data_IF_730128734008
#
_entry.id   IF_730128734008
#
_cell.length_a   1.000
_cell.length_b   1.000
_cell.length_c   1.000
_cell.angle_alpha   90.00
_cell.angle_beta   90.00
_cell.angle_gamma   90.00
#
_symmetry.space_group_name_H-M   'P 1'
#
loop_
_entity.id
_entity.type
_entity.pdbx_description
1 polymer ?
#
# COMPACT_ATOMS: atom_id res chain seq x y z
N UNK A 1 15.94 -26.12 -4.07
CA UNK A 1 17.58 -25.14 -3.82
C UNK A 1 16.77 -24.00 -3.24
N UNK A 2 17.33 -23.10 -2.52
CA UNK A 2 17.12 -21.50 -2.62
C UNK A 2 17.60 -20.80 -3.50
N UNK A 3 16.87 -19.70 -4.21
CA UNK A 3 17.20 -18.84 -5.79
C UNK A 3 17.79 -17.54 -4.54
N UNK A 4 17.99 -16.60 -5.44
CA UNK A 4 18.26 -15.48 -4.70
C UNK A 4 18.26 -14.01 -5.74
N UNK A 5 17.31 -13.48 -5.69
CA UNK A 5 17.44 -12.33 -6.28
C UNK A 5 17.51 -10.54 -5.67
N UNK A 6 17.88 -9.64 -6.65
CA UNK A 6 17.79 -8.21 -6.22
C UNK A 6 16.18 -7.61 -6.89
N UNK A 7 15.65 -7.05 -5.31
CA UNK A 7 14.32 -6.66 -5.76
C UNK A 7 14.07 -5.30 -4.72
N UNK A 8 13.13 -4.87 -5.10
CA UNK A 8 12.62 -3.55 -4.31
C UNK A 8 11.20 -3.70 -3.85
N UNK A 9 10.67 -3.68 -2.53
CA UNK A 9 9.02 -2.87 -2.17
C UNK A 9 8.77 -1.60 -2.29
N UNK A 10 7.21 -1.70 -2.69
CA UNK A 10 6.70 -0.25 -3.22
C UNK A 10 5.91 -0.53 -1.53
N UNK A 11 5.58 0.29 -0.87
CA UNK A 11 4.60 0.32 0.14
C UNK A 11 3.53 1.54 0.14
N UNK A 12 2.22 1.45 0.47
CA UNK A 12 1.47 2.40 0.28
C UNK A 12 0.21 2.74 1.31
N UNK A 13 0.71 3.44 1.76
CA UNK A 13 0.09 4.03 3.50
C UNK A 13 -1.36 4.51 3.13
N UNK A 14 -2.63 3.77 2.79
CA UNK A 14 -4.23 4.17 2.72
C UNK A 14 -4.48 4.51 3.98
N UNK A 15 -5.26 5.28 4.08
CA UNK A 15 -6.69 5.55 4.90
C UNK A 15 -7.81 4.21 4.88
N UNK A 16 -8.44 3.61 6.02
CA UNK A 16 -9.59 2.97 5.68
C UNK A 16 -10.76 3.56 6.16
N UNK A 17 -11.84 3.19 6.14
CA UNK A 17 -13.11 3.45 6.80
C UNK A 17 -13.06 2.70 8.32
N UNK A 18 -13.24 2.98 9.11
CA UNK A 18 -13.32 2.19 10.81
C UNK A 18 -13.67 1.29 11.07
N UNK A 19 -14.69 1.08 10.16
CA UNK A 19 -15.89 -0.80 9.83
C UNK A 19 -14.32 -1.28 8.87
N UNK A 20 -14.16 -0.95 8.17
CA UNK A 20 -12.74 -1.69 7.25
C UNK A 20 -12.04 -2.25 8.31
N UNK A 21 -11.32 -1.53 9.33
CA UNK A 21 -10.37 -2.06 10.47
C UNK A 21 -11.32 -2.84 10.91
N UNK A 22 -12.01 -2.25 11.74
CA UNK A 22 -12.75 -3.24 12.46
C UNK A 22 -12.84 -5.04 12.02
N UNK A 23 -13.02 -4.56 10.76
CA UNK A 23 -13.62 -6.34 9.94
C UNK A 23 -12.04 -6.93 9.73
N UNK A 24 -11.07 -6.39 9.48
CA UNK A 24 -9.55 -6.95 9.53
C UNK A 24 -8.93 -7.01 10.94
N UNK A 25 -9.40 -6.64 11.85
CA UNK A 25 -8.86 -7.28 13.52
C UNK A 25 -9.43 -8.23 13.53
N UNK A 26 -11.19 -8.52 13.30
CA UNK A 26 -11.71 -9.65 13.11
C UNK A 26 -11.46 -10.48 12.13
N UNK A 27 -10.45 -10.85 11.56
CA UNK A 27 -9.58 -11.79 10.57
C UNK A 27 -10.61 -11.92 9.50
N UNK A 28 -11.05 -10.98 9.04
CA UNK A 28 -11.45 -10.84 7.73
C UNK A 28 -10.76 -9.94 6.09
N UNK A 29 -10.08 -10.53 6.02
CA UNK A 29 -8.94 -9.60 5.14
C UNK A 29 -10.07 -9.47 3.72
N UNK A 30 -10.66 -9.95 4.03
CA UNK A 30 -11.42 -9.15 2.09
C UNK A 30 -12.35 -8.10 2.61
N UNK A 31 -12.25 -7.32 3.70
CA UNK A 31 -12.51 -6.42 3.97
C UNK A 31 -12.25 -5.43 3.15
N UNK A 32 -10.81 -5.09 3.23
CA UNK A 32 -9.50 -4.45 2.20
C UNK A 32 -10.41 -4.22 0.72
N UNK A 33 -10.75 -5.49 0.34
CA UNK A 33 -11.34 -5.40 -1.52
C UNK A 33 -12.53 -4.53 -1.60
N UNK A 34 -13.42 -4.30 -0.60
CA UNK A 34 -14.11 -3.66 -0.42
C UNK A 34 -14.42 -2.28 0.03
N UNK A 35 -12.90 -1.58 0.77
CA UNK A 35 -12.91 -0.56 1.00
C UNK A 35 -12.73 0.85 -0.17
N UNK A 36 -13.71 1.53 -0.08
CA UNK A 36 -13.76 2.53 -1.70
C UNK A 36 -12.26 3.26 -1.60
N UNK A 37 -11.28 3.11 -0.78
CA UNK A 37 -10.13 4.16 -0.83
C UNK A 37 -8.92 3.11 -0.73
N UNK A 38 -9.34 1.68 -0.38
CA UNK A 38 -8.13 0.32 -0.67
C UNK A 38 -8.22 -0.06 -2.04
N UNK A 39 -9.48 -0.20 -2.17
CA UNK A 39 -9.75 -1.66 -3.01
C UNK A 39 -8.59 -0.89 -4.65
N UNK A 40 -8.95 0.09 -4.78
CA UNK A 40 -8.57 0.65 -6.07
C UNK A 40 -6.98 0.68 -6.06
N UNK A 41 -6.45 1.13 -4.86
CA UNK A 41 -4.93 0.81 -4.53
C UNK A 41 -4.05 -0.84 -4.71
N UNK A 42 -5.35 -1.52 -4.04
CA UNK A 42 -4.32 -2.62 -4.45
C UNK A 42 -5.29 -3.49 -5.36
N UNK A 43 -5.76 -2.84 -6.28
CA UNK A 43 -6.07 -3.28 -7.64
C UNK A 43 -4.49 -3.17 -8.68
N UNK A 44 -4.26 -1.90 -8.21
CA UNK A 44 -3.09 -1.57 -9.09
C UNK A 44 -1.85 -2.22 -8.83
N UNK A 45 -1.74 -2.59 -7.13
CA UNK A 45 -0.48 -2.91 -6.62
C UNK A 45 -0.70 -4.91 -7.11
N UNK A 46 -1.52 -5.38 -7.33
CA UNK A 46 -1.67 -6.72 -8.13
C UNK A 46 -1.73 -6.82 -9.70
N UNK A 47 -0.87 -5.72 -10.48
CA UNK A 47 -0.77 -5.17 -11.45
C UNK A 47 0.61 -5.49 -12.05
N UNK A 48 1.02 -6.74 -12.92
CA UNK A 48 2.19 -6.58 -13.54
C UNK A 48 3.28 -5.44 -13.55
N UNK A 49 4.62 -5.63 -13.17
CA UNK A 49 5.55 -6.31 -12.50
C UNK A 49 5.70 -7.00 -11.23
N UNK A 50 4.28 -6.06 -10.58
CA UNK A 50 4.16 -6.15 -8.85
C UNK A 50 4.16 -7.29 -8.67
N UNK A 51 4.44 -7.74 -7.64
CA UNK A 51 4.12 -8.98 -6.99
C UNK A 51 4.36 -10.36 -7.30
N UNK A 52 4.95 -10.21 -8.78
CA UNK A 52 4.83 -11.73 -9.56
C UNK A 52 6.38 -12.57 -8.76
N UNK A 53 6.22 -13.81 -8.62
CA UNK A 53 7.26 -14.78 -7.72
C UNK A 53 6.88 -15.97 -8.92
N UNK A 54 6.63 -15.76 -10.08
CA UNK A 54 6.59 -17.03 -10.92
C UNK A 54 4.96 -17.22 -10.54
N UNK A 55 5.38 -18.90 -9.79
CA UNK A 55 4.28 -19.62 -9.69
C UNK A 55 2.69 -18.80 -8.88
N UNK A 56 3.30 -17.69 -7.97
CA UNK A 56 2.52 -16.95 -7.13
C UNK A 56 2.78 -15.18 -8.42
N UNK A 57 1.72 -14.96 -8.15
CA UNK A 57 1.31 -13.65 -9.15
C UNK A 57 0.54 -12.90 -8.05
N UNK A 58 0.32 -11.69 -7.99
CA UNK A 58 -0.23 -10.76 -7.46
C UNK A 58 -0.30 -10.51 -6.02
N UNK A 59 1.07 -10.80 -5.79
CA UNK A 59 1.61 -11.09 -4.32
C UNK A 59 1.17 -9.62 -3.58
N UNK A 60 0.49 -9.28 -2.60
CA UNK A 60 0.63 -8.34 -1.86
C UNK A 60 0.42 -8.32 -0.84
N UNK A 61 1.10 -7.63 0.52
CA UNK A 61 1.17 -8.05 2.04
C UNK A 61 0.19 -6.95 2.44
N UNK A 62 0.03 -7.03 3.54
CA UNK A 62 -1.69 -6.54 4.34
C UNK A 62 -1.23 -6.35 5.35
N UNK A 63 -0.60 -4.90 6.32
CA UNK A 63 -0.17 -4.33 7.12
C UNK A 63 -1.56 -4.01 7.53
N UNK A 64 -2.09 -3.69 9.07
CA UNK A 64 -3.06 -3.02 9.73
C UNK A 64 -2.35 -2.10 10.96
N UNK A 65 -3.35 -0.83 11.12
CA UNK A 65 -2.46 -0.04 12.08
C UNK A 65 -3.66 1.30 11.94
N UNK A 66 -2.75 2.51 12.83
CA UNK A 66 -3.36 3.82 12.68
C UNK A 66 -1.89 4.74 12.13
N UNK A 67 -2.40 6.03 11.57
CA UNK A 67 -1.41 6.87 11.13
C UNK A 67 -2.07 8.04 12.21
N UNK A 68 -0.76 8.80 12.80
CA UNK A 68 -1.10 9.91 13.13
C UNK A 68 -0.52 11.50 12.48
N UNK A 69 -1.16 12.26 12.45
CA UNK A 69 -0.77 13.46 11.42
C UNK A 69 -1.61 14.82 12.18
N UNK A 70 -1.03 16.12 12.19
CA UNK A 70 -1.78 17.41 12.18
C UNK A 70 -2.12 17.87 10.69
N UNK A 71 -2.49 18.14 10.21
CA UNK A 71 -2.61 18.81 8.58
C UNK A 71 -2.96 20.49 9.33
N UNK A 72 -1.37 21.13 8.62
CA UNK A 72 -1.13 22.54 7.98
C UNK A 72 -2.10 23.33 7.56
N UNK A 73 -2.28 24.71 7.37
CA UNK A 73 -2.93 25.20 6.86
C UNK A 73 -2.55 25.27 4.77
N UNK A 74 -3.32 25.33 4.50
CA UNK A 74 -3.49 24.89 2.79
C UNK A 74 -3.36 23.14 2.94
N UNK A 75 -3.84 22.55 3.55
CA UNK A 75 -3.66 20.61 3.55
C UNK A 75 -5.15 20.90 3.22
N UNK A 76 -5.62 19.43 2.32
CA UNK A 76 -6.85 19.33 2.05
C UNK A 76 -6.72 17.66 2.13
N UNK A 77 -6.83 17.60 3.60
CA UNK A 77 -7.05 16.23 3.60
C UNK A 77 -8.24 15.25 4.28
N UNK A 78 -8.22 14.02 3.47
CA UNK A 78 -9.36 13.61 3.18
C UNK A 78 -9.66 12.78 5.01
N UNK A 79 -9.01 13.26 5.48
CA UNK A 79 -9.45 12.90 7.58
C UNK A 79 -9.18 14.06 8.05
N UNK A 80 -9.58 14.41 9.02
CA UNK A 80 -8.88 15.25 10.37
C UNK A 80 -9.40 16.81 9.81
N UNK A 81 -9.17 17.79 10.39
CA UNK A 81 -8.98 18.99 10.36
C UNK A 81 -7.69 19.58 10.91
N UNK A 82 -7.44 20.88 9.68
CA UNK A 82 -6.60 22.02 9.89
C UNK A 82 -6.16 22.67 11.44
N UNK A 83 -5.24 22.56 12.34
CA UNK A 83 -4.34 22.97 13.31
C UNK A 83 -4.74 21.29 14.17
N UNK A 84 -5.66 20.65 13.74
CA UNK A 84 -6.23 19.90 14.95
C UNK A 84 -5.26 18.14 14.84
N UNK A 85 -4.49 17.89 15.73
CA UNK A 85 -4.10 16.44 15.92
C UNK A 85 -5.46 15.33 15.57
N UNK A 86 -4.68 14.36 15.12
CA UNK A 86 -6.02 13.30 14.39
C UNK A 86 -4.63 12.11 13.79
N UNK A 87 -6.00 11.05 13.96
CA UNK A 87 -5.53 9.12 13.89
C UNK A 87 -6.65 9.04 12.90
N UNK A 88 -6.01 8.78 11.63
CA UNK A 88 -6.70 7.34 10.72
C UNK A 88 -6.18 6.26 10.87
N UNK A 89 -7.54 4.87 10.92
CA UNK A 89 -7.51 3.57 10.58
C UNK A 89 -6.42 3.75 9.55
N UNK A 90 -5.50 2.91 9.01
CA UNK A 90 -4.51 2.91 7.71
C UNK A 90 -4.27 1.31 7.72
N UNK A 91 -4.19 1.30 6.55
CA UNK A 91 -3.75 -0.17 5.99
C UNK A 91 -2.28 0.20 5.35
N UNK A 92 -1.41 -0.67 5.45
CA UNK A 92 -0.21 -0.55 4.68
C UNK A 92 -0.01 -1.70 3.74
N UNK A 93 -0.06 -1.52 2.17
CA UNK A 93 -0.15 -2.59 0.64
C UNK A 93 1.01 -2.40 0.39
N UNK A 94 1.93 -3.75 0.35
CA UNK A 94 3.25 -3.61 0.29
C UNK A 94 3.29 -4.67 -0.96
N UNK A 95 3.70 -4.22 -1.73
CA UNK A 95 4.34 -5.40 -3.11
C UNK A 95 5.45 -5.53 -3.59
N UNK A 96 5.98 -6.51 -3.72
CA UNK A 96 7.98 -6.92 -3.83
C UNK A 96 7.70 -7.14 -5.42
N UNK A 97 8.58 -6.49 -6.10
CA UNK A 97 9.32 -6.35 -7.48
C UNK A 97 10.96 -6.48 -8.15
N UNK A 98 11.04 -6.88 -9.00
CA UNK A 98 12.23 -6.80 -9.36
C UNK A 98 13.05 -5.54 -9.54
N UNK A 99 14.49 -5.81 -9.17
CA UNK A 99 14.75 -4.20 -8.84
C UNK A 99 14.70 -3.41 -10.09
N UNK A 100 14.65 -4.25 -11.42
CA UNK A 100 15.49 -3.44 -12.92
C UNK A 100 13.89 -3.56 -13.85
N UNK A 101 12.92 -3.58 -12.77
CA UNK A 101 11.19 -3.54 -13.40
C UNK A 101 11.28 -1.95 -13.86
N UNK A 102 10.70 -0.95 -14.74
CA UNK A 102 10.05 0.14 -14.79
C UNK A 102 8.75 -0.13 -14.49
N UNK A 103 8.74 0.49 -12.97
CA UNK A 103 7.14 0.69 -12.51
C UNK A 103 6.55 2.19 -12.49
N UNK A 104 7.34 3.16 -13.20
CA UNK A 104 6.97 4.54 -13.17
C UNK A 104 5.43 4.38 -13.19
N UNK A 105 4.82 4.21 -14.14
CA UNK A 105 3.40 4.24 -14.85
C UNK A 105 2.59 3.81 -13.68
N UNK A 106 2.78 2.54 -12.63
CA UNK A 106 1.97 1.82 -11.62
C UNK A 106 2.43 3.06 -10.68
N UNK A 107 3.19 3.52 -10.51
CA UNK A 107 3.55 4.43 -9.06
C UNK A 107 2.97 5.72 -9.25
N UNK A 108 2.83 6.16 -10.46
CA UNK A 108 1.65 7.72 -11.13
C UNK A 108 0.49 7.43 -11.18
N UNK A 109 -0.07 6.29 -11.44
CA UNK A 109 -1.83 5.26 -10.72
C UNK A 109 -1.79 5.27 -9.46
N UNK A 110 -0.93 5.30 -8.71
CA UNK A 110 -0.77 4.91 -7.60
C UNK A 110 -1.23 6.17 -6.79
N UNK A 111 -0.56 7.12 -7.07
CA UNK A 111 -0.25 8.70 -6.21
C UNK A 111 -2.10 9.18 -7.06
N UNK A 112 -2.73 8.80 -8.65
CA UNK A 112 -3.75 9.31 -9.18
C UNK A 112 -5.14 9.00 -7.86
N UNK A 113 -4.58 7.39 -7.69
CA UNK A 113 -5.84 6.54 -7.32
C UNK A 113 -6.03 7.06 -5.67
N UNK A 114 -4.68 7.81 -5.10
CA UNK A 114 -4.65 7.50 -3.52
C UNK A 114 -5.62 8.90 -3.25
N UNK A 115 -6.09 8.72 -1.75
CA UNK A 115 -7.21 9.79 -0.76
C UNK A 115 -6.65 10.96 -0.85
N UNK A 116 -5.59 10.70 -0.17
CA UNK A 116 -4.51 11.84 0.54
C UNK A 116 -4.24 12.73 -0.36
N UNK A 117 -4.76 14.33 -0.18
CA UNK A 117 -3.88 15.27 -0.94
C UNK A 117 -1.92 14.97 -1.43
N UNK A 118 -1.94 14.50 -0.33
CA UNK A 118 -0.19 14.15 0.02
C UNK A 118 -0.28 12.83 0.12
N UNK A 119 -0.09 11.86 -0.77
CA UNK A 119 0.15 10.45 -0.22
C UNK A 119 1.51 10.02 0.14
N UNK A 120 1.85 9.01 0.74
CA UNK A 120 2.80 8.50 1.48
C UNK A 120 2.91 7.16 0.68
N UNK A 121 3.80 7.04 -0.21
CA UNK A 121 4.31 6.01 -0.87
C UNK A 121 5.28 5.74 -1.24
N UNK A 122 6.23 4.83 -0.39
CA UNK A 122 7.69 4.67 -0.14
C UNK A 122 8.02 3.71 -0.98
N UNK A 123 9.28 3.68 -1.63
CA UNK A 123 10.03 2.37 -2.48
C UNK A 123 11.27 2.29 -1.64
N UNK A 124 11.85 0.75 -1.86
CA UNK A 124 13.02 0.41 -1.10
C UNK A 124 13.75 0.98 -1.90
N UNK A 125 15.21 1.06 -1.69
CA UNK A 125 16.73 0.28 -2.26
C UNK A 125 16.36 -0.84 -2.69
N UNK A 126 17.46 -1.33 -3.38
CA UNK A 126 17.50 -2.72 -4.11
C UNK A 126 17.98 -3.76 -2.90
N UNK A 127 17.11 -4.93 -2.38
CA UNK A 127 17.42 -5.83 -1.71
C UNK A 127 17.67 -7.22 -1.62
N UNK A 128 18.28 -8.13 -1.15
CA UNK A 128 18.39 -9.56 -1.75
C UNK A 128 17.08 -10.51 -0.84
N UNK A 129 16.15 -10.77 -2.11
CA UNK A 129 15.41 -11.63 -1.49
C UNK A 129 15.87 -12.89 -1.43
N UNK A 130 15.06 -13.92 -0.79
CA UNK A 130 15.60 -15.42 -1.26
C UNK A 130 14.31 -16.28 -0.85
N UNK A 131 13.80 -16.51 -2.10
CA UNK A 131 12.69 -17.92 -2.17
C UNK A 131 13.04 -18.98 -2.84
N UNK A 132 12.30 -20.13 -3.00
CA UNK A 132 11.81 -21.58 -3.28
C UNK A 132 11.40 -20.81 -4.60
N UNK A 133 12.92 -22.00 -5.62
CA UNK A 133 11.83 -21.95 -6.97
C UNK A 133 10.80 -23.27 -7.10
#
# INVERSE_FOLDING_TARGET
MSDSRWVRDIRVYCPVAPPTLAALIAGDPGAVERDATAAPLLAILRTPPLGDFGRYREVVELAIGYEGFRPDEGAVPTLGAVGEASWSPTVILTAIYDAEADVAALADALLAAHPWDVPVIAVSEPYRLLVRR
#
